data_IF_645056328960
#
_entry.id   IF_645056328960
#
_cell.length_a   1.000
_cell.length_b   1.000
_cell.length_c   1.000
_cell.angle_alpha   90.00
_cell.angle_beta   90.00
_cell.angle_gamma   90.00
#
_symmetry.space_group_name_H-M   'P 1'
#
loop_
_entity.id
_entity.type
_entity.pdbx_description
1 polymer ?
#
# COMPACT_ATOMS: atom_id res chain seq x y z
N UNK A 1 -21.56 31.32 8.42
CA UNK A 1 -20.46 31.42 7.18
C UNK A 1 -20.02 29.99 7.32
N UNK A 2 -19.62 29.19 8.59
CA UNK A 2 -19.18 27.17 8.41
C UNK A 2 -20.11 27.03 7.56
N UNK A 3 -21.48 26.89 7.62
CA UNK A 3 -22.48 25.77 6.99
C UNK A 3 -22.47 25.89 5.22
N UNK A 4 -22.02 27.15 5.11
CA UNK A 4 -21.90 27.77 3.07
C UNK A 4 -20.22 26.83 2.81
N UNK A 5 -19.91 26.80 3.82
CA UNK A 5 -18.50 26.09 2.94
C UNK A 5 -18.27 24.31 3.06
N UNK A 6 -19.37 23.66 3.77
CA UNK A 6 -19.59 22.61 3.71
C UNK A 6 -21.02 21.99 2.53
N UNK A 7 -21.44 23.13 2.48
CA UNK A 7 -22.79 22.74 1.17
C UNK A 7 -21.94 22.64 -0.36
N UNK A 8 -20.83 23.37 -0.21
CA UNK A 8 -20.08 23.50 -1.66
C UNK A 8 -19.33 22.69 -1.29
N UNK A 9 -18.67 22.22 -0.62
CA UNK A 9 -17.99 20.99 -0.37
C UNK A 9 -18.67 19.27 -0.93
N UNK A 10 -20.14 19.33 -0.42
CA UNK A 10 -20.79 18.35 -0.50
C UNK A 10 -21.48 18.32 -1.82
N UNK A 11 -21.69 19.68 -2.72
CA UNK A 11 -22.01 19.75 -4.12
C UNK A 11 -20.94 19.43 -4.66
N UNK A 12 -19.46 19.84 -4.49
CA UNK A 12 -18.66 19.12 -4.93
C UNK A 12 -18.01 17.31 -5.13
N UNK A 13 -18.06 16.89 -4.30
CA UNK A 13 -18.53 15.63 -4.32
C UNK A 13 -19.46 14.81 -5.04
N UNK A 14 -20.47 15.68 -4.71
CA UNK A 14 -21.84 15.19 -5.62
C UNK A 14 -21.73 14.98 -7.25
N UNK A 15 -21.00 15.91 -7.64
CA UNK A 15 -20.42 16.18 -9.28
C UNK A 15 -19.26 15.16 -9.14
N UNK A 16 -18.65 15.01 -8.49
CA UNK A 16 -17.24 13.64 -8.68
C UNK A 16 -18.15 12.68 -8.75
N UNK A 17 -19.09 12.54 -7.75
CA UNK A 17 -19.87 11.11 -7.82
C UNK A 17 -21.12 10.62 -9.12
N UNK A 18 -21.33 11.85 -9.58
CA UNK A 18 -21.81 11.60 -11.14
C UNK A 18 -20.95 11.79 -12.12
N UNK A 19 -20.01 12.31 -11.91
CA UNK A 19 -18.82 12.11 -13.22
C UNK A 19 -18.41 10.40 -12.96
N UNK A 20 -18.13 9.91 -12.10
CA UNK A 20 -17.71 8.87 -12.19
C UNK A 20 -19.14 7.17 -12.45
N UNK A 21 -20.18 7.74 -12.18
CA UNK A 21 -21.10 7.05 -12.39
C UNK A 21 -21.36 7.13 -14.39
N UNK A 22 -21.01 8.14 -14.83
CA UNK A 22 -21.28 8.15 -16.36
C UNK A 22 -20.25 7.28 -16.77
N UNK A 23 -19.04 7.42 -16.25
CA UNK A 23 -17.45 6.40 -16.92
C UNK A 23 -17.94 5.46 -16.50
N UNK A 24 -18.89 4.87 -16.04
CA UNK A 24 -19.58 3.24 -15.34
C UNK A 24 -20.20 3.33 -16.14
N UNK A 25 -21.06 3.85 -16.45
CA UNK A 25 -22.22 3.64 -17.91
C UNK A 25 -21.74 3.87 -19.37
N UNK A 26 -20.53 4.54 -19.62
CA UNK A 26 -19.68 4.28 -20.54
C UNK A 26 -19.25 3.00 -21.16
N UNK A 27 -18.76 2.89 -19.87
CA UNK A 27 -17.83 1.34 -19.61
C UNK A 27 -19.02 0.35 -19.73
N UNK A 28 -20.33 0.07 -19.12
CA UNK A 28 -21.16 -0.71 -19.97
C UNK A 28 -21.47 -0.91 -21.22
N UNK A 29 -21.08 0.60 -21.51
CA UNK A 29 -21.73 0.32 -23.42
C UNK A 29 -20.57 -0.03 -24.23
N UNK A 30 -19.30 0.40 -23.67
CA UNK A 30 -17.69 -0.71 -24.39
C UNK A 30 -18.22 -2.15 -24.00
N UNK A 31 -18.29 -2.32 -23.05
CA UNK A 31 -18.50 -4.45 -22.90
C UNK A 31 -19.52 -5.10 -24.11
N UNK A 32 -21.02 -3.89 -24.00
CA UNK A 32 -21.78 -4.63 -24.94
C UNK A 32 -21.37 -4.45 -26.02
N UNK A 33 -20.69 -3.82 -26.58
CA UNK A 33 -20.06 -3.11 -28.09
C UNK A 33 -18.66 -4.24 -27.94
N UNK A 34 -18.36 -4.80 -27.15
CA UNK A 34 -17.30 -5.81 -27.47
C UNK A 34 -17.84 -7.65 -27.97
N UNK A 35 -19.47 -7.55 -27.75
CA UNK A 35 -19.67 -8.61 -27.86
C UNK A 35 -19.90 -8.73 -29.71
N UNK A 36 -19.76 -8.03 -30.08
CA UNK A 36 -19.78 -7.09 -31.62
C UNK A 36 -18.87 -7.50 -32.38
N UNK A 37 -17.28 -6.39 -31.76
CA UNK A 37 -16.66 -5.69 -32.09
C UNK A 37 -15.17 -5.75 -32.15
N UNK A 38 -15.16 -6.98 -30.61
CA UNK A 38 -14.03 -7.86 -30.08
C UNK A 38 -12.78 -6.30 -29.77
N UNK A 39 -12.74 -6.30 -28.65
CA UNK A 39 -11.77 -5.49 -28.40
C UNK A 39 -11.84 -3.55 -28.14
N UNK A 40 -13.29 -3.47 -28.35
CA UNK A 40 -13.87 -2.07 -28.40
C UNK A 40 -13.85 -1.71 -26.93
N UNK A 41 -13.67 -2.10 -25.94
CA UNK A 41 -13.46 -1.53 -24.93
C UNK A 41 -12.26 -0.65 -24.63
N UNK A 42 -11.46 -1.20 -25.40
CA UNK A 42 -9.52 -0.63 -25.36
C UNK A 42 -10.07 0.62 -26.29
N UNK A 43 -10.70 1.01 -26.76
CA UNK A 43 -10.97 2.24 -27.59
C UNK A 43 -11.65 2.93 -26.86
N UNK A 44 -12.63 2.40 -26.37
CA UNK A 44 -13.88 3.08 -25.63
C UNK A 44 -13.04 3.98 -24.58
N UNK A 45 -11.49 3.57 -23.69
CA UNK A 45 -10.89 4.31 -22.72
C UNK A 45 -10.28 5.55 -23.07
N UNK A 46 -10.10 5.55 -24.32
CA UNK A 46 -9.35 6.66 -25.57
C UNK A 46 -10.46 7.82 -25.50
N UNK A 47 -12.03 7.45 -26.02
CA UNK A 47 -12.76 8.25 -26.30
C UNK A 47 -13.03 8.82 -25.09
N UNK A 48 -12.91 8.07 -23.85
CA UNK A 48 -13.37 8.61 -22.59
C UNK A 48 -12.42 9.50 -22.16
N UNK A 49 -11.25 9.50 -22.17
CA UNK A 49 -10.29 10.64 -22.10
C UNK A 49 -10.04 11.53 -22.51
N UNK A 50 -10.54 11.48 -24.03
CA UNK A 50 -10.53 12.47 -25.24
C UNK A 50 -12.10 13.71 -24.24
N UNK A 51 -13.41 13.21 -24.07
CA UNK A 51 -14.35 13.61 -23.06
C UNK A 51 -14.33 14.15 -22.13
N UNK A 52 -13.17 13.79 -21.30
CA UNK A 52 -13.14 14.06 -19.67
C UNK A 52 -11.88 15.03 -19.60
N UNK A 53 -11.29 15.31 -21.16
CA UNK A 53 -10.21 16.33 -21.30
C UNK A 53 -9.16 15.59 -19.84
N UNK A 54 -8.27 14.09 -20.30
CA UNK A 54 -7.66 13.96 -19.01
C UNK A 54 -7.13 12.93 -19.52
N UNK A 55 -5.74 11.76 -18.89
CA UNK A 55 -5.56 11.31 -19.45
C UNK A 55 -5.92 9.64 -19.48
N UNK A 56 -5.39 8.26 -20.43
CA UNK A 56 -6.18 7.57 -20.51
C UNK A 56 -6.61 6.59 -19.32
N UNK A 57 -4.84 6.94 -18.43
CA UNK A 57 -4.67 5.73 -17.07
C UNK A 57 -5.60 7.07 -15.91
N UNK A 58 -6.08 8.06 -15.79
CA UNK A 58 -7.09 8.77 -15.54
C UNK A 58 -8.19 8.12 -15.87
N UNK A 59 -8.81 8.24 -16.48
CA UNK A 59 -10.03 7.44 -17.60
C UNK A 59 -10.19 6.54 -17.14
N UNK A 60 -9.00 5.53 -16.96
CA UNK A 60 -8.74 4.08 -16.57
C UNK A 60 -9.34 3.56 -14.77
N UNK A 61 -8.86 4.42 -14.46
CA UNK A 61 -9.13 4.88 -12.28
C UNK A 61 -10.50 4.97 -12.80
N UNK A 62 -10.91 6.12 -12.52
CA UNK A 62 -12.29 6.30 -13.11
C UNK A 62 -13.41 5.06 -12.97
N UNK A 63 -13.20 4.38 -14.70
CA UNK A 63 -13.88 3.49 -14.39
C UNK A 63 -13.54 2.58 -13.73
N UNK A 64 -12.45 1.74 -13.24
CA UNK A 64 -12.08 1.07 -11.94
C UNK A 64 -13.13 1.59 -10.90
N UNK A 65 -12.68 2.70 -10.68
CA UNK A 65 -13.92 3.08 -8.87
C UNK A 65 -15.32 2.98 -9.00
N UNK A 66 -15.63 3.31 -10.02
CA UNK A 66 -17.32 3.23 -10.64
C UNK A 66 -17.69 1.49 -11.27
N UNK A 67 -16.73 0.45 -11.48
CA UNK A 67 -17.07 -0.59 -11.48
C UNK A 67 -17.41 -1.21 -9.87
N UNK A 68 -16.07 -0.51 -8.94
CA UNK A 68 -16.09 -0.95 -7.98
C UNK A 68 -17.37 -0.72 -6.38
N UNK A 69 -17.60 0.75 -7.03
CA UNK A 69 -18.53 1.26 -6.57
C UNK A 69 -20.11 0.61 -6.66
N UNK A 70 -20.71 0.54 -8.07
CA UNK A 70 -21.54 -0.41 -8.35
C UNK A 70 -21.50 -1.76 -8.24
N UNK A 71 -20.25 -2.66 -8.23
CA UNK A 71 -20.31 -4.14 -7.99
C UNK A 71 -20.29 -4.48 -7.00
N UNK A 72 -19.44 -3.36 -5.80
CA UNK A 72 -18.65 -4.34 -4.40
C UNK A 72 -19.13 -3.39 -3.48
N UNK A 73 -19.11 -2.06 -3.62
CA UNK A 73 -19.18 -1.04 -2.19
C UNK A 73 -20.68 -0.58 -2.65
N UNK A 74 -21.95 -0.85 -2.31
CA UNK A 74 -22.83 0.12 -2.59
C UNK A 74 -23.48 1.19 -1.28
N UNK A 75 -22.55 0.85 -0.23
CA UNK A 75 -22.35 1.65 1.49
C UNK A 75 -22.09 3.43 0.24
N UNK A 76 -20.12 2.05 -0.02
CA UNK A 76 -19.61 3.93 -0.41
C UNK A 76 -20.04 4.58 -1.49
N UNK A 77 -20.79 3.57 -2.19
CA UNK A 77 -21.65 4.31 -3.67
C UNK A 77 -22.77 5.32 -2.87
N UNK A 78 -23.44 5.32 -1.79
CA UNK A 78 -24.89 6.27 -1.40
C UNK A 78 -23.98 6.81 -0.64
N UNK A 79 -22.45 6.70 -0.08
CA UNK A 79 -21.85 7.97 0.67
C UNK A 79 -21.52 9.16 -0.03
N UNK A 80 -20.74 8.61 -1.12
CA UNK A 80 -20.61 9.34 -2.09
C UNK A 80 -21.31 10.27 -2.65
N UNK A 81 -22.75 9.42 -3.54
CA UNK A 81 -23.74 10.23 -4.36
C UNK A 81 -24.58 11.17 -2.60
N UNK A 82 -24.29 10.75 -2.08
CA UNK A 82 -24.86 11.73 -1.08
C UNK A 82 -23.65 13.18 -0.58
N UNK A 83 -22.42 12.71 -1.10
CA UNK A 83 -21.40 13.81 -1.13
C UNK A 83 -20.95 13.91 0.17
N UNK A 84 -21.03 12.34 1.28
CA UNK A 84 -20.42 12.61 2.63
C UNK A 84 -19.18 12.02 2.83
N UNK A 85 -18.31 11.58 1.18
CA UNK A 85 -16.95 11.01 1.06
C UNK A 85 -16.62 11.91 -0.38
N UNK A 86 -15.28 12.73 -0.45
CA UNK A 86 -14.71 12.48 -1.69
C UNK A 86 -14.31 12.08 -2.43
N UNK A 87 -13.50 12.23 -3.50
CA UNK A 87 -13.09 11.14 -4.27
C UNK A 87 -11.80 12.49 -4.14
N UNK A 88 -10.94 12.62 -3.53
CA UNK A 88 -10.30 13.69 -3.60
C UNK A 88 -9.90 14.15 -4.65
N UNK A 89 -9.70 15.02 -5.51
CA UNK A 89 -8.40 16.29 -6.23
C UNK A 89 -7.38 15.77 -5.99
N UNK A 90 -6.24 15.38 -6.71
CA UNK A 90 -5.05 15.47 -6.82
C UNK A 90 -5.02 16.75 -5.56
N UNK A 91 -4.71 16.25 -4.32
CA UNK A 91 -4.60 17.33 -3.14
C UNK A 91 -3.19 17.52 -3.28
N UNK A 92 -2.84 18.85 -2.71
CA UNK A 92 -1.37 19.54 -2.95
C UNK A 92 -1.00 18.24 -1.92
N UNK A 93 -1.25 17.84 -0.66
CA UNK A 93 -0.29 17.32 0.41
C UNK A 93 0.17 15.97 -0.08
N UNK A 94 -1.25 15.25 -1.14
CA UNK A 94 -0.82 14.03 -2.21
C UNK A 94 0.22 14.61 -3.42
N UNK A 95 0.20 15.38 -3.85
CA UNK A 95 1.64 15.99 -5.14
C UNK A 95 2.79 16.08 -4.05
N UNK A 96 2.71 16.66 -2.87
CA UNK A 96 3.84 16.99 -2.27
C UNK A 96 4.44 15.43 -1.45
N UNK A 97 3.44 14.73 -1.14
CA UNK A 97 4.29 13.13 -0.58
C UNK A 97 5.11 12.13 -2.53
N UNK A 98 4.27 12.85 -3.30
CA UNK A 98 5.10 12.50 -4.38
C UNK A 98 6.36 13.01 -5.02
N UNK A 99 7.03 14.04 -4.30
CA UNK A 99 8.13 14.23 -4.08
C UNK A 99 8.96 13.70 -3.29
N UNK A 100 10.57 13.71 -3.57
CA UNK A 100 11.27 12.88 -2.78
C UNK A 100 11.69 13.30 -1.67
N UNK A 101 12.27 14.84 -1.58
CA UNK A 101 12.48 15.76 -0.30
C UNK A 101 11.12 16.22 0.72
N UNK A 102 10.94 16.02 1.53
CA UNK A 102 9.75 16.06 2.21
C UNK A 102 9.82 17.72 2.85
N UNK A 103 8.73 18.18 2.89
CA UNK A 103 8.64 20.03 3.43
C UNK A 103 8.92 19.96 4.63
N UNK A 104 8.79 21.00 5.24
CA UNK A 104 9.26 21.69 6.39
C UNK A 104 8.30 20.71 7.24
N UNK A 105 6.79 21.16 7.21
CA UNK A 105 5.96 20.42 7.92
C UNK A 105 6.31 18.53 8.14
N UNK A 106 6.30 17.91 6.79
CA UNK A 106 6.43 16.60 6.84
C UNK A 106 7.68 16.67 7.90
N UNK A 107 8.52 17.02 7.73
CA UNK A 107 10.49 16.80 8.28
C UNK A 107 10.34 17.37 9.99
N UNK A 108 9.10 18.31 10.30
CA UNK A 108 9.08 18.71 11.77
C UNK A 108 8.23 17.47 12.58
N UNK A 109 7.15 17.23 11.95
CA UNK A 109 6.44 16.04 12.32
C UNK A 109 7.20 14.19 12.35
N UNK A 110 8.04 13.98 11.20
CA UNK A 110 8.72 13.14 11.63
C UNK A 110 9.54 12.90 12.84
N UNK A 111 10.30 14.04 13.02
CA UNK A 111 11.46 14.95 13.86
C UNK A 111 10.65 14.71 14.87
N UNK A 112 9.90 15.18 15.60
CA UNK A 112 8.82 14.89 16.70
C UNK A 112 8.56 13.72 17.21
N UNK A 113 8.11 13.37 16.18
CA UNK A 113 7.69 11.85 16.25
C UNK A 113 8.76 10.82 17.04
N UNK A 114 10.04 10.94 16.35
CA UNK A 114 11.33 10.09 16.34
C UNK A 114 11.76 10.61 17.68
N UNK A 115 12.06 12.08 17.76
CA UNK A 115 13.15 11.92 18.36
C UNK A 115 14.51 12.03 18.20
N UNK A 116 14.77 10.78 18.04
CA UNK A 116 16.17 10.07 17.86
C UNK A 116 16.21 9.23 16.35
N UNK A 117 17.72 8.51 16.42
CA UNK A 117 17.40 7.13 15.38
C UNK A 117 16.63 6.28 15.28
N UNK A 118 15.85 5.78 14.89
CA UNK A 118 14.41 4.55 15.15
C UNK A 118 15.06 3.12 15.21
N UNK A 119 16.20 3.13 14.70
CA UNK A 119 17.31 1.90 14.75
C UNK A 119 17.47 1.08 16.17
N UNK A 120 17.17 0.01 16.29
CA UNK A 120 17.02 -0.53 17.89
C UNK A 120 18.55 -0.22 18.53
N UNK A 121 18.78 0.33 19.88
CA UNK A 121 19.62 0.70 21.14
C UNK A 121 20.09 2.05 20.31
N UNK A 122 19.99 2.96 19.69
CA UNK A 122 20.62 4.12 18.94
C UNK A 122 19.94 5.18 19.39
N UNK A 123 20.61 6.14 20.31
CA UNK A 123 19.97 7.40 20.79
C UNK A 123 20.52 8.72 20.04
N UNK A 124 21.07 8.94 19.22
CA UNK A 124 21.65 9.51 17.87
C UNK A 124 20.45 10.60 17.85
N UNK A 125 20.28 11.99 18.36
CA UNK A 125 19.23 13.14 18.40
C UNK A 125 18.64 12.76 16.46
N UNK A 126 17.62 13.04 16.40
CA UNK A 126 16.68 13.30 15.34
C UNK A 126 17.59 14.68 14.30
N UNK A 127 17.72 15.54 14.80
CA UNK A 127 18.37 16.66 14.32
C UNK A 127 19.44 16.00 13.60
N UNK A 128 20.24 15.25 13.78
CA UNK A 128 21.64 14.69 13.59
C UNK A 128 21.39 13.22 12.66
N UNK A 129 19.56 13.14 12.30
CA UNK A 129 19.23 11.87 11.26
C UNK A 129 19.08 12.00 9.58
N UNK A 130 18.60 11.35 8.98
CA UNK A 130 18.81 11.98 8.03
C UNK A 130 16.83 10.91 8.37
N UNK A 131 16.31 11.76 7.50
CA UNK A 131 14.82 11.22 6.96
C UNK A 131 15.04 10.02 5.68
N UNK A 132 14.89 8.70 5.79
CA UNK A 132 15.01 7.58 5.28
C UNK A 132 13.56 7.00 5.18
N UNK A 133 13.24 6.85 3.49
CA UNK A 133 11.91 5.69 2.92
C UNK A 133 11.94 4.41 3.57
N UNK A 134 10.99 3.70 4.67
CA UNK A 134 10.74 2.94 5.12
C UNK A 134 10.83 1.94 3.23
N UNK A 135 9.91 1.96 2.51
CA UNK A 135 9.44 1.45 1.56
C UNK A 135 10.27 2.83 0.95
N UNK A 136 11.16 2.42 -0.27
CA UNK A 136 11.90 3.44 -0.88
C UNK A 136 10.93 4.38 -2.13
N UNK A 137 11.62 5.12 -2.04
CA UNK A 137 10.95 6.36 -3.14
C UNK A 137 11.27 5.82 -4.37
N UNK A 138 10.49 5.82 -5.50
CA UNK A 138 10.90 5.22 -7.05
C UNK A 138 11.22 6.97 -7.86
N UNK A 139 12.02 7.32 -8.14
CA UNK A 139 12.73 8.32 -8.85
C UNK A 139 11.78 8.45 -10.52
N UNK A 140 11.79 6.97 -10.81
CA UNK A 140 11.16 6.86 -12.28
C UNK A 140 9.86 7.04 -11.99
N UNK A 141 9.01 6.64 -10.95
CA UNK A 141 7.67 6.23 -10.89
C UNK A 141 6.92 6.76 -9.94
N UNK A 142 7.54 7.78 -9.41
CA UNK A 142 6.88 8.48 -7.85
C UNK A 142 5.35 7.62 -7.74
N UNK A 143 4.15 7.39 -8.11
CA UNK A 143 2.98 6.86 -7.94
C UNK A 143 3.51 5.34 -7.73
N UNK A 144 4.16 4.68 -7.99
CA UNK A 144 4.39 3.25 -7.86
C UNK A 144 5.55 3.13 -6.85
N UNK A 145 6.34 4.04 -6.40
CA UNK A 145 6.94 4.01 -5.33
C UNK A 145 6.59 4.23 -4.17
N UNK A 146 7.36 4.20 -3.15
CA UNK A 146 7.53 4.17 -1.37
C UNK A 146 6.97 6.52 -1.35
N UNK A 147 5.67 6.62 -1.17
CA UNK A 147 5.41 8.36 -0.79
C UNK A 147 6.24 8.51 0.78
N UNK A 148 6.64 9.95 0.43
CA UNK A 148 7.29 10.99 0.87
C UNK A 148 6.39 11.56 1.91
N UNK A 149 5.63 10.37 3.18
CA UNK A 149 4.96 10.63 4.09
C UNK A 149 5.53 10.67 5.25
N UNK A 150 4.65 10.82 6.48
CA UNK A 150 4.87 10.61 7.66
C UNK A 150 5.32 9.15 8.49
N UNK A 151 4.18 8.83 7.58
CA UNK A 151 3.98 6.88 8.07
C UNK A 151 5.30 6.29 6.82
N UNK A 152 6.01 6.71 6.09
CA UNK A 152 6.80 5.85 5.14
C UNK A 152 8.56 6.54 5.91
N UNK A 153 8.20 7.90 6.46
CA UNK A 153 9.69 8.35 6.42
C UNK A 153 10.46 7.90 8.15
N UNK A 154 11.30 7.77 8.41
CA UNK A 154 11.89 7.20 9.54
C UNK A 154 13.11 8.22 9.84
N UNK A 155 13.48 8.61 11.54
CA UNK A 155 14.96 8.90 11.44
C UNK A 155 15.87 7.91 11.67
N UNK A 156 17.15 7.99 10.63
CA UNK A 156 17.98 7.21 10.81
C UNK A 156 19.65 8.19 10.42
N UNK A 157 20.28 7.87 11.36
CA UNK A 157 21.70 8.81 11.77
C UNK A 157 22.34 7.41 10.12
N UNK A 158 23.68 8.50 9.76
CA UNK A 158 24.38 7.81 8.71
C UNK A 158 24.53 6.18 8.53
N UNK A 159 25.27 5.84 9.78
CA UNK A 159 25.67 4.55 10.14
C UNK A 159 24.35 3.78 9.69
N UNK A 160 23.02 3.59 10.56
CA UNK A 160 22.14 3.07 10.74
C UNK A 160 21.54 2.98 8.71
N UNK A 161 21.56 4.18 7.89
CA UNK A 161 21.22 4.44 7.00
C UNK A 161 21.72 3.36 6.15
N UNK A 162 22.87 3.74 6.07
CA UNK A 162 24.01 2.67 5.27
C UNK A 162 23.96 1.54 5.38
N UNK A 163 23.85 0.64 6.46
CA UNK A 163 23.48 -0.43 7.26
C UNK A 163 22.10 -0.93 6.53
N UNK A 164 20.78 0.10 6.60
CA UNK A 164 19.60 -0.33 5.47
C UNK A 164 20.00 -0.41 4.28
N UNK A 165 20.64 0.45 3.83
CA UNK A 165 20.64 0.31 2.26
C UNK A 165 21.72 -0.99 1.78
N UNK A 166 22.68 -0.81 2.41
CA UNK A 166 23.45 -2.30 1.73
C UNK A 166 22.59 -3.45 2.11
N UNK A 167 21.14 -3.48 2.94
CA UNK A 167 20.23 -4.42 2.59
C UNK A 167 20.46 -5.66 3.95
N UNK A 168 21.71 -5.08 4.93
CA UNK A 168 21.70 -6.19 6.22
C UNK A 168 20.58 -5.92 6.70
N UNK A 169 19.76 -5.19 7.10
CA UNK A 169 18.87 -4.83 7.52
C UNK A 169 17.28 -3.89 6.99
N UNK A 170 16.58 -4.99 6.72
CA UNK A 170 15.36 -4.40 6.83
C UNK A 170 13.86 -3.69 7.52
N UNK A 171 13.22 -2.44 7.11
CA UNK A 171 12.25 -2.29 8.16
C UNK A 171 11.13 -2.45 8.01
N UNK A 172 10.09 -2.12 8.43
CA UNK A 172 9.09 -2.51 8.45
C UNK A 172 8.21 -2.06 9.39
N UNK A 173 7.36 -0.57 8.53
CA UNK A 173 6.05 0.60 9.82
C UNK A 173 5.09 0.02 9.63
N UNK A 174 4.69 -0.42 10.66
CA UNK A 174 3.41 -1.12 11.80
C UNK A 174 2.38 0.39 11.97
N UNK A 175 1.32 -0.11 11.89
CA UNK A 175 0.03 1.07 12.50
C UNK A 175 0.49 1.69 13.66
N UNK A 176 1.03 3.17 14.09
CA UNK A 176 1.30 3.87 15.14
C UNK A 176 2.48 3.93 15.22
N UNK A 177 3.70 3.92 14.14
CA UNK A 177 4.87 3.90 14.11
C UNK A 177 5.76 3.25 14.82
N UNK A 178 5.44 2.32 15.01
CA UNK A 178 6.41 1.12 15.38
C UNK A 178 7.02 0.55 14.26
N UNK A 179 8.56 -0.18 14.21
CA UNK A 179 9.09 -0.37 13.39
C UNK A 179 9.44 -1.72 13.34
N UNK A 180 9.26 -2.72 13.13
CA UNK A 180 10.11 -4.01 12.40
C UNK A 180 11.15 -4.28 12.13
N UNK A 181 12.13 -4.56 12.33
CA UNK A 181 13.43 -4.65 12.10
C UNK A 181 14.06 -6.12 11.62
N UNK A 182 13.95 -6.28 10.43
CA UNK A 182 14.64 -7.73 10.71
C UNK A 182 15.96 -7.84 10.11
N UNK A 183 17.29 -8.79 10.44
CA UNK A 183 18.23 -8.91 10.15
C UNK A 183 18.42 -9.79 9.03
N UNK A 184 19.52 -9.82 7.67
CA UNK A 184 20.06 -10.71 7.24
C UNK A 184 19.76 -12.40 7.89
N UNK A 185 20.71 -12.12 9.25
CA UNK A 185 20.58 -13.59 10.35
C UNK A 185 19.29 -13.66 10.90
N UNK A 186 18.03 -13.29 10.67
CA UNK A 186 16.32 -13.30 11.20
C UNK A 186 15.79 -13.01 12.55
N UNK A 187 17.15 -12.07 12.64
CA UNK A 187 17.17 -11.24 14.26
C UNK A 187 15.67 -10.47 13.69
N UNK A 188 14.87 -10.31 14.86
CA UNK A 188 14.00 -9.40 14.85
C UNK A 188 13.90 -8.60 15.90
N UNK A 189 13.74 -7.17 15.77
CA UNK A 189 13.54 -5.92 16.86
C UNK A 189 12.71 -5.14 16.58
N UNK A 190 11.91 -4.52 17.45
CA UNK A 190 11.15 -3.58 17.41
C UNK A 190 11.16 -2.33 17.71
N UNK A 191 11.12 -1.10 17.18
CA UNK A 191 11.52 0.19 18.48
C UNK A 191 9.87 1.05 18.27
N UNK A 192 9.72 1.89 19.22
CA UNK A 192 8.40 2.06 19.53
C UNK A 192 8.88 4.15 19.28
N UNK A 193 8.09 4.80 18.63
CA UNK A 193 8.03 6.31 18.43
C UNK A 193 8.37 7.16 20.04
N UNK A 194 9.13 7.92 20.08
CA UNK A 194 9.70 8.38 21.30
C UNK A 194 8.01 8.88 21.87
N UNK A 195 7.23 9.70 21.52
CA UNK A 195 6.01 9.96 21.99
C UNK A 195 5.06 8.78 22.33
N UNK A 196 5.11 7.37 22.07
CA UNK A 196 4.56 6.33 21.94
C UNK A 196 3.33 6.58 20.73
N UNK A 197 2.54 5.58 20.46
CA UNK A 197 1.58 5.65 18.97
C UNK A 197 1.05 6.81 18.88
N UNK A 198 1.43 7.88 18.30
CA UNK A 198 0.90 9.34 17.90
C UNK A 198 -0.69 9.31 17.59
N UNK A 199 -1.24 8.08 16.93
CA UNK A 199 -2.43 7.60 16.97
C UNK A 199 -2.73 6.44 18.08
N UNK A 200 -3.73 7.28 18.39
CA UNK A 200 -4.92 6.11 19.57
C UNK A 200 -5.38 5.33 18.67
N UNK A 201 -5.01 4.05 19.01
CA UNK A 201 -5.71 2.32 18.55
C UNK A 201 -6.93 2.57 18.81
N UNK A 202 -7.42 3.82 18.47
CA UNK A 202 -9.46 3.25 19.14
C UNK A 202 -10.13 2.81 17.80
N UNK A 203 -9.92 1.38 18.30
CA UNK A 203 -11.03 0.52 18.26
C UNK A 203 -10.71 -0.73 16.84
N UNK A 204 -9.37 -0.97 16.81
CA UNK A 204 -8.70 -2.16 15.97
C UNK A 204 -7.92 -2.49 16.62
N UNK A 205 -8.41 -3.75 17.62
CA UNK A 205 -6.99 -4.70 18.16
C UNK A 205 -6.51 -5.05 17.04
N UNK A 206 -6.44 -5.03 16.15
CA UNK A 206 -4.66 -5.86 15.62
C UNK A 206 -3.49 -5.50 16.39
N UNK A 207 -3.17 -6.31 17.42
CA UNK A 207 -2.39 -6.98 18.51
C UNK A 207 -2.06 -7.83 17.54
N UNK A 208 -1.40 -8.10 17.27
CA UNK A 208 -0.72 -9.54 16.68
C UNK A 208 -0.75 -10.23 18.09
N UNK A 209 -1.74 -11.60 18.17
CA UNK A 209 -1.11 -12.59 18.87
C UNK A 209 -0.03 -13.26 18.97
N UNK A 210 0.98 -12.73 19.78
CA UNK A 210 2.37 -13.41 19.42
C UNK A 210 2.11 -14.80 20.68
N UNK A 211 2.24 -16.06 19.89
CA UNK A 211 1.67 -17.30 21.35
C UNK A 211 3.19 -17.33 21.91
N UNK A 212 3.19 -17.00 23.42
CA UNK A 212 4.82 -16.91 24.02
C UNK A 212 4.52 -18.35 24.40
N UNK A 213 3.81 -19.72 23.88
CA UNK A 213 4.23 -21.10 24.31
C UNK A 213 5.15 -21.50 23.02
N UNK A 214 5.68 -22.43 22.83
CA UNK A 214 6.19 -23.20 21.93
C UNK A 214 5.35 -24.47 22.12
N UNK A 215 4.52 -24.41 20.60
CA UNK A 215 3.48 -25.61 20.44
C UNK A 215 4.26 -26.41 20.12
N UNK A 216 4.25 -27.63 20.71
CA UNK A 216 4.83 -29.36 20.26
C UNK A 216 4.04 -29.18 18.89
N UNK A 217 5.23 -29.63 18.71
CA UNK A 217 4.87 -29.83 16.66
C UNK A 217 3.72 -30.92 16.52
N UNK A 218 3.12 -31.27 16.94
CA UNK A 218 1.74 -31.99 16.22
C UNK A 218 2.50 -32.18 14.67
N UNK A 219 2.29 -33.63 14.33
CA UNK A 219 2.67 -33.89 12.89
C UNK A 219 1.08 -33.40 12.05
N UNK A 220 1.73 -32.61 10.86
CA UNK A 220 0.37 -32.52 10.16
C UNK A 220 -0.17 -33.66 9.22
N UNK A 221 -1.11 -34.04 9.83
CA UNK A 221 -1.96 -35.22 9.29
C UNK A 221 -2.52 -34.64 7.65
N UNK A 222 -1.83 -34.74 6.48
CA UNK A 222 -2.38 -34.77 5.56
C UNK A 222 -3.51 -35.37 5.09
N UNK A 223 -4.85 -34.95 4.63
CA UNK A 223 -5.76 -35.93 4.62
C UNK A 223 -5.50 -36.59 2.80
N UNK A 224 -5.49 -37.67 2.82
CA UNK A 224 -5.51 -38.35 1.40
C UNK A 224 -3.60 -38.16 0.77
N UNK A 225 -2.82 -39.25 1.34
CA UNK A 225 -2.07 -39.71 0.46
C UNK A 225 -2.61 -41.11 -0.56
N UNK A 226 -2.56 -40.47 -1.45
CA UNK A 226 -2.72 -41.77 -2.90
C UNK A 226 -1.09 -42.98 -2.87
N UNK A 227 -1.49 -44.11 -2.47
CA UNK A 227 -0.67 -44.76 -2.42
C UNK A 227 0.11 -44.94 -3.51
N UNK A 228 1.74 -44.84 -3.33
CA UNK A 228 2.41 -45.13 -4.96
C UNK A 228 2.12 -46.36 -5.45
N UNK A 229 1.97 -46.96 -6.40
CA UNK A 229 2.17 -48.16 -7.20
C UNK A 229 4.18 -48.09 -7.15
N UNK A 230 4.42 -49.67 -6.92
CA UNK A 230 5.08 -50.49 -6.95
C UNK A 230 5.86 -50.02 -8.31
N UNK A 231 7.36 -49.39 -7.87
CA UNK A 231 8.13 -49.08 -9.34
C UNK A 231 8.51 -50.72 -9.75
N UNK A 232 8.71 -50.74 -11.41
CA UNK A 232 9.31 -52.44 -11.59
C UNK A 232 10.66 -52.33 -11.54
N UNK A 233 10.94 -53.40 -11.13
CA UNK A 233 12.11 -53.95 -11.01
C UNK A 233 12.71 -54.25 -12.30
N UNK A 234 14.34 -53.14 -12.08
CA UNK A 234 15.03 -53.99 -13.73
C UNK A 234 16.02 -54.62 -12.40
N UNK A 235 16.32 -55.82 -12.75
CA UNK A 235 17.93 -56.64 -12.14
C UNK A 235 18.35 -55.96 -13.53
N UNK A 236 19.48 -55.59 -13.58
CA UNK A 236 20.80 -56.13 -14.27
C UNK A 236 21.83 -54.85 -13.74
N UNK A 237 22.54 -55.93 -12.50
CA UNK A 237 23.69 -55.91 -12.23
C UNK A 237 24.89 -56.73 -13.25
N UNK A 238 25.47 -55.57 -14.50
CA UNK A 238 26.76 -56.32 -14.63
C UNK A 238 27.70 -54.96 -14.49
N UNK A 239 29.30 -55.11 -14.04
CA UNK A 239 30.22 -53.86 -13.29
C UNK A 239 31.11 -54.89 -14.72
N UNK A 240 31.19 -53.65 -15.79
CA UNK A 240 32.38 -54.00 -16.91
C UNK A 240 33.65 -54.10 -16.42
N UNK A 241 34.59 -55.19 -17.44
CA UNK A 241 36.01 -55.45 -16.55
C UNK A 241 36.89 -54.73 -16.96
N UNK A 242 37.87 -53.92 -15.98
CA UNK A 242 38.94 -53.58 -16.18
C UNK A 242 39.52 -51.97 -16.66
#
# INVERSE_FOLDING_TARGET
MKNGCTSAAREENRHAARKIAACYDFHLTCIAQDAKHRQYSRYGRTEMALALSCSATVAEAYVSVGVALHTRLPLLKAAFEAGDIDLPPRDPLTDRALIYRPDALTTAAVRLRDRHCRFPGCHRPATRCQLDHVNPFDHANPLGGGWTTVNNLQCLCEYHHSVKTAGYWTAVMLPGGAILWTSTSKTTRITLPANGTAVPIIGNDLRPYIPTKPRRSGVIAYPDNPTPEPEPTNEEDEEPPF
#
